data_IF_457818021166
#
_entry.id   IF_457818021166
#
_cell.length_a   1.000
_cell.length_b   1.000
_cell.length_c   1.000
_cell.angle_alpha   90.00
_cell.angle_beta   90.00
_cell.angle_gamma   90.00
#
_symmetry.space_group_name_H-M   'P 1'
#
loop_
_entity.id
_entity.type
_entity.pdbx_description
1 polymer ?
#
# COMPACT_ATOMS: atom_id res chain seq x y z
N UNK A 1 1.32 3.93 -17.37
CA UNK A 1 0.64 2.88 -16.45
C UNK A 1 1.72 2.97 -15.15
N UNK A 2 1.46 2.93 -14.20
CA UNK A 2 1.93 3.72 -12.99
C UNK A 2 2.66 2.53 -12.58
N UNK A 3 4.00 2.38 -12.33
CA UNK A 3 4.82 1.58 -12.19
C UNK A 3 4.92 1.83 -10.37
N UNK A 4 4.13 0.08 -9.70
CA UNK A 4 4.29 0.52 -8.40
C UNK A 4 5.35 -0.54 -7.79
N UNK A 5 6.31 -1.00 -8.81
CA UNK A 5 7.55 -2.09 -8.15
C UNK A 5 8.26 -1.62 -7.41
N UNK A 6 8.64 -2.32 -6.02
CA UNK A 6 9.74 -1.67 -4.91
C UNK A 6 8.65 -0.78 -4.14
N UNK A 7 7.45 0.06 -4.78
CA UNK A 7 7.41 0.79 -3.86
C UNK A 7 6.97 1.00 -2.14
N UNK A 8 7.05 1.95 -1.42
CA UNK A 8 6.04 1.23 -0.15
C UNK A 8 5.22 2.14 0.19
N UNK A 9 3.86 1.52 0.33
CA UNK A 9 2.75 2.17 0.47
C UNK A 9 2.48 1.60 1.32
N UNK A 10 1.64 3.09 2.52
CA UNK A 10 0.76 2.90 4.05
C UNK A 10 -0.75 3.18 3.88
N UNK A 11 -1.19 2.21 4.08
CA UNK A 11 -2.81 1.90 4.55
C UNK A 11 -3.16 2.72 5.37
N UNK A 12 -3.80 3.77 5.94
CA UNK A 12 -4.24 4.09 7.57
C UNK A 12 -5.63 4.46 7.44
N UNK A 13 -6.38 3.66 8.89
CA UNK A 13 -7.46 4.96 8.77
C UNK A 13 -8.08 3.45 8.16
N UNK A 14 -9.38 3.94 7.74
CA UNK A 14 -11.23 3.31 7.83
C UNK A 14 -10.45 3.19 5.74
N UNK A 15 -10.53 2.79 4.94
CA UNK A 15 -10.52 2.56 3.70
C UNK A 15 -12.14 2.60 3.27
N UNK A 16 -12.53 3.19 2.45
CA UNK A 16 -14.02 3.21 1.96
C UNK A 16 -14.27 2.38 0.93
N UNK A 17 -13.88 1.91 0.12
CA UNK A 17 -13.95 0.53 -0.93
C UNK A 17 -13.80 -0.86 -0.48
N UNK A 18 -12.36 -0.91 0.95
CA UNK A 18 -12.10 -2.43 0.68
C UNK A 18 -11.76 -2.25 2.32
N UNK A 19 -11.04 -3.33 2.89
CA UNK A 19 -10.79 -3.29 4.03
C UNK A 19 -8.79 -3.44 3.75
N UNK A 20 -8.50 -2.91 5.15
CA UNK A 20 -6.65 -2.95 5.11
C UNK A 20 -5.98 -4.14 4.31
N UNK A 21 -6.59 -5.57 4.80
CA UNK A 21 -5.92 -6.49 4.55
C UNK A 21 -6.16 -6.91 2.61
N UNK A 22 -7.37 -6.48 2.09
CA UNK A 22 -7.56 -6.74 0.85
C UNK A 22 -6.76 -5.59 0.31
N UNK A 23 -6.72 -4.24 0.11
CA UNK A 23 -5.46 -3.10 -0.03
C UNK A 23 -4.42 -3.85 -0.10
N UNK A 24 -3.91 -4.37 0.90
CA UNK A 24 -2.59 -5.32 1.15
C UNK A 24 -2.05 -6.10 0.02
N UNK A 25 -3.26 -6.74 0.02
CA UNK A 25 -3.32 -7.97 -1.24
C UNK A 25 -2.98 -7.34 -2.58
N UNK A 26 -3.72 -6.53 -2.55
CA UNK A 26 -4.10 -5.82 -4.25
C UNK A 26 -2.50 -5.07 -4.36
N UNK A 27 -1.93 -4.59 -3.00
CA UNK A 27 -0.63 -3.70 -2.89
C UNK A 27 0.53 -4.57 -3.58
N UNK A 28 0.35 -6.03 -3.04
CA UNK A 28 1.75 -6.86 -3.35
C UNK A 28 1.35 -7.57 -5.09
N UNK A 29 0.08 -7.80 -5.46
CA UNK A 29 -0.31 -8.10 -6.76
C UNK A 29 0.53 -7.31 -7.54
N UNK A 30 0.25 -6.13 -7.55
CA UNK A 30 0.94 -4.62 -8.29
C UNK A 30 2.63 -4.24 -8.03
N UNK A 31 3.25 -5.34 -7.07
CA UNK A 31 4.26 -5.30 -6.54
C UNK A 31 4.78 -4.47 -6.01
N UNK A 32 4.04 -3.57 -5.19
CA UNK A 32 4.17 -2.84 -4.01
C UNK A 32 4.69 -3.32 -2.44
N UNK A 33 5.18 -2.64 -1.87
CA UNK A 33 5.03 -3.29 -0.73
C UNK A 33 4.17 -2.39 0.78
N UNK A 34 2.88 -2.96 0.68
CA UNK A 34 2.78 -2.47 1.86
C UNK A 34 3.21 -2.46 3.05
N UNK A 35 2.72 -1.45 4.17
CA UNK A 35 3.46 -1.39 5.16
C UNK A 35 2.30 -0.65 6.43
N UNK A 36 2.32 -1.58 7.44
CA UNK A 36 1.58 -1.17 8.55
C UNK A 36 1.38 0.36 9.18
N UNK A 37 2.67 0.48 8.89
CA UNK A 37 2.96 2.27 9.50
C UNK A 37 3.94 2.94 8.70
N UNK A 38 3.65 4.20 8.41
CA UNK A 38 3.89 5.46 7.44
C UNK A 38 5.49 5.29 8.30
N UNK A 39 6.35 4.95 7.20
CA UNK A 39 8.05 5.06 7.57
C UNK A 39 8.83 6.54 6.86
N UNK A 40 9.89 7.21 6.84
CA UNK A 40 10.39 8.04 6.04
C UNK A 40 10.64 7.51 4.76
N UNK A 41 10.43 6.00 4.29
CA UNK A 41 10.85 5.75 2.68
C UNK A 41 9.13 5.39 2.43
N UNK A 42 8.17 5.86 3.07
CA UNK A 42 7.01 5.68 2.40
C UNK A 42 6.81 6.44 1.23
N UNK A 43 6.41 6.12 -0.14
CA UNK A 43 6.26 6.78 -1.12
C UNK A 43 4.54 7.11 -1.35
N UNK A 44 3.86 6.36 -0.77
CA UNK A 44 2.57 7.02 -0.76
C UNK A 44 1.71 6.35 0.38
N UNK A 45 0.46 7.12 0.62
CA UNK A 45 -0.29 6.61 1.48
C UNK A 45 -1.39 7.17 1.57
#
# INVERSE_FOLDING_TARGET
MLDLRDCEIAFTGRLTTMTRDQAFSLAKVFGAKPQNWVTKQTDYL
#
